data_IF_957166503670
#
_entry.id   IF_957166503670
#
_cell.length_a   1.000
_cell.length_b   1.000
_cell.length_c   1.000
_cell.angle_alpha   90.00
_cell.angle_beta   90.00
_cell.angle_gamma   90.00
#
_symmetry.space_group_name_H-M   'P 1'
#
loop_
_entity.id
_entity.type
_entity.pdbx_description
1 polymer ?
#
# COMPACT_ATOMS: atom_id res chain seq x y z
N UNK A 1 18.25 -11.69 71.14
CA UNK A 1 17.41 -11.77 69.91
C UNK A 1 17.80 -12.77 69.34
N UNK A 2 16.91 -13.73 69.18
CA UNK A 2 16.71 -14.51 67.92
C UNK A 2 16.42 -13.97 66.48
N UNK A 3 17.25 -14.34 65.65
CA UNK A 3 17.42 -14.39 64.35
C UNK A 3 16.59 -15.00 63.77
N UNK A 4 15.42 -14.80 62.88
CA UNK A 4 14.58 -15.47 62.57
C UNK A 4 15.23 -17.12 61.80
N UNK A 5 14.73 -17.60 61.49
CA UNK A 5 14.93 -19.14 60.99
C UNK A 5 15.13 -18.77 59.55
N UNK A 6 15.46 -18.92 58.62
CA UNK A 6 15.84 -18.36 57.13
C UNK A 6 14.90 -18.94 56.15
N UNK A 7 13.75 -19.81 56.92
CA UNK A 7 12.34 -20.43 56.05
C UNK A 7 11.46 -18.85 56.44
N UNK A 8 11.33 -17.99 57.52
CA UNK A 8 10.35 -16.99 57.34
C UNK A 8 10.75 -16.04 56.53
N UNK A 9 12.26 -15.48 56.27
CA UNK A 9 13.17 -15.35 56.07
C UNK A 9 12.55 -14.93 54.21
N UNK A 10 12.01 -16.48 53.78
CA UNK A 10 11.73 -16.35 52.19
C UNK A 10 10.41 -16.07 51.74
N UNK A 11 9.28 -16.06 53.24
CA UNK A 11 8.26 -15.36 53.48
C UNK A 11 8.25 -13.41 53.16
N UNK A 12 9.52 -12.95 53.32
CA UNK A 12 9.31 -11.76 53.83
C UNK A 12 9.62 -10.86 52.30
N UNK A 13 8.99 -9.89 51.54
CA UNK A 13 8.65 -8.99 50.71
C UNK A 13 9.63 -8.37 51.02
N UNK A 14 10.51 -8.61 49.81
CA UNK A 14 11.68 -7.81 49.14
C UNK A 14 11.77 -6.08 48.75
N UNK A 15 12.29 -5.50 49.50
CA UNK A 15 12.44 -4.06 49.01
C UNK A 15 13.64 -3.76 48.67
N UNK A 16 14.11 -2.55 47.57
CA UNK A 16 13.38 -1.85 46.94
C UNK A 16 12.50 -2.37 46.16
N UNK A 17 11.24 -2.28 46.05
CA UNK A 17 10.95 -3.29 44.27
C UNK A 17 10.31 -2.24 43.39
N UNK A 18 10.15 -2.45 42.38
CA UNK A 18 8.77 -1.73 41.13
C UNK A 18 8.36 -2.31 40.54
N UNK A 19 6.94 -2.17 40.40
CA UNK A 19 5.72 -2.47 39.65
C UNK A 19 5.25 -1.22 38.51
N UNK A 20 4.85 -1.85 37.63
CA UNK A 20 4.12 -1.03 36.65
C UNK A 20 2.85 -1.47 35.93
N UNK A 21 1.47 -0.63 36.14
CA UNK A 21 0.37 -0.88 35.65
C UNK A 21 -0.14 -0.12 34.46
N UNK A 22 -0.68 -0.68 34.05
CA UNK A 22 -2.07 0.23 32.70
C UNK A 22 -2.87 0.64 32.97
N UNK A 23 -3.09 1.85 33.32
CA UNK A 23 -4.39 2.24 34.36
C UNK A 23 -5.33 2.38 32.85
N UNK A 24 -5.42 3.36 31.94
CA UNK A 24 -6.12 3.37 31.04
C UNK A 24 -5.65 3.36 29.46
N UNK A 25 -6.80 3.29 28.59
CA UNK A 25 -6.02 3.32 27.16
C UNK A 25 -7.29 4.24 26.87
N UNK A 26 -7.02 5.71 26.54
CA UNK A 26 -7.95 6.86 25.80
C UNK A 26 -8.03 7.19 24.70
N UNK A 27 -8.90 7.48 23.96
CA UNK A 27 -8.73 8.20 22.21
C UNK A 27 -8.21 9.57 22.60
N UNK A 28 -7.69 10.21 21.85
CA UNK A 28 -7.09 11.24 21.97
C UNK A 28 -7.89 11.90 20.48
N UNK A 29 -8.80 12.65 20.61
CA UNK A 29 -9.41 13.93 19.65
C UNK A 29 -8.28 14.47 18.75
N UNK A 30 -7.28 15.02 19.32
CA UNK A 30 -6.56 16.19 19.38
C UNK A 30 -5.50 16.18 18.47
N UNK A 31 -5.10 14.60 17.88
CA UNK A 31 -4.54 14.24 17.09
C UNK A 31 -4.76 13.31 16.30
N UNK A 32 -6.39 13.38 16.10
CA UNK A 32 -6.92 13.07 15.15
C UNK A 32 -5.97 13.03 13.35
N UNK A 33 -5.73 12.55 12.69
CA UNK A 33 -5.61 12.23 11.45
C UNK A 33 -6.87 11.90 10.89
N UNK A 34 -7.22 12.33 9.30
CA UNK A 34 -7.78 11.88 8.39
C UNK A 34 -7.98 10.46 8.30
N UNK A 35 -9.13 9.78 8.72
CA UNK A 35 -9.58 8.38 8.57
C UNK A 35 -9.16 7.69 7.02
N UNK A 36 -9.51 8.07 6.23
CA UNK A 36 -9.75 7.41 4.90
C UNK A 36 -8.18 8.22 3.99
N UNK A 37 -6.92 8.68 4.94
CA UNK A 37 -5.85 8.66 4.26
C UNK A 37 -5.26 7.29 4.77
N UNK A 38 -4.71 7.64 3.66
CA UNK A 38 -3.57 5.34 3.41
C UNK A 38 -2.14 5.82 2.88
N UNK A 39 -1.36 5.27 3.64
CA UNK A 39 0.43 5.22 3.47
C UNK A 39 0.74 4.17 2.81
N UNK A 40 1.54 4.03 1.82
CA UNK A 40 1.40 3.15 0.56
C UNK A 40 3.08 2.60 0.87
N UNK A 41 3.69 1.86 1.19
CA UNK A 41 4.86 1.05 0.61
C UNK A 41 5.69 0.20 -0.14
N UNK A 42 6.49 -0.13 -1.22
CA UNK A 42 6.72 -1.03 -1.78
C UNK A 42 6.85 -2.92 -0.82
N UNK A 43 6.43 -3.70 -1.53
CA UNK A 43 6.63 -5.02 -0.69
C UNK A 43 7.90 -4.97 -1.01
N UNK A 44 8.83 -5.56 -0.33
CA UNK A 44 10.01 -5.93 -0.47
C UNK A 44 10.34 -7.69 -0.40
N UNK A 45 9.42 -8.10 -0.43
CA UNK A 45 9.56 -9.60 -0.65
C UNK A 45 9.94 -9.86 -1.31
N UNK A 46 10.34 -11.19 -1.73
CA UNK A 46 11.41 -11.15 -3.29
C UNK A 46 10.08 -12.05 -4.39
N UNK A 47 10.42 -11.43 -5.38
CA UNK A 47 9.70 -10.86 -6.80
C UNK A 47 8.14 -11.22 -6.28
N UNK A 48 7.64 -10.10 -4.89
CA UNK A 48 6.64 -9.19 -5.05
C UNK A 48 6.54 -8.19 -5.75
N UNK A 49 5.38 -8.33 -6.56
CA UNK A 49 5.09 -6.87 -7.19
C UNK A 49 3.57 -6.20 -7.43
N UNK A 50 3.40 -6.47 -5.89
CA UNK A 50 2.26 -5.82 -4.89
C UNK A 50 2.93 -5.08 -3.67
N UNK A 51 1.50 -3.68 -3.43
CA UNK A 51 1.95 -2.45 -2.57
C UNK A 51 1.12 -2.65 -1.68
N UNK A 52 1.98 -2.26 -0.49
CA UNK A 52 1.44 -2.84 0.93
C UNK A 52 0.61 -1.32 0.86
N UNK A 53 -0.35 -1.51 1.84
CA UNK A 53 -1.49 0.04 1.52
C UNK A 53 -1.49 -0.44 3.36
N UNK A 54 -1.57 0.97 4.25
CA UNK A 54 -2.09 1.01 5.41
C UNK A 54 -3.05 1.95 5.91
N UNK A 55 -4.37 1.79 6.69
CA UNK A 55 -4.63 3.11 6.71
C UNK A 55 -4.06 4.41 7.86
N UNK A 56 -4.21 5.27 8.13
CA UNK A 56 -3.63 6.16 8.83
C UNK A 56 -3.75 5.58 10.34
N UNK A 57 -2.76 5.44 11.26
CA UNK A 57 -3.23 5.48 12.81
C UNK A 57 -4.17 6.09 13.53
N UNK A 58 -4.47 5.55 14.34
CA UNK A 58 -5.38 6.06 15.43
C UNK A 58 -4.27 6.11 16.04
N UNK A 59 -4.90 7.70 17.09
CA UNK A 59 -4.07 8.25 18.40
C UNK A 59 -4.69 7.71 19.24
N UNK A 60 -3.86 7.24 20.27
CA UNK A 60 -4.08 6.78 21.72
C UNK A 60 -3.21 7.58 23.22
N UNK A 61 -4.18 7.92 24.01
CA UNK A 61 -2.52 8.23 25.27
C UNK A 61 -2.95 6.55 26.03
N UNK A 62 -1.81 6.54 26.67
CA UNK A 62 -1.95 5.00 27.29
C UNK A 62 -1.40 6.06 29.29
N UNK A 63 -2.14 5.37 29.91
CA UNK A 63 -1.76 6.15 31.15
C UNK A 63 -1.52 4.75 31.86
N UNK A 64 -0.28 5.14 32.79
CA UNK A 64 0.75 4.12 33.51
C UNK A 64 0.82 4.58 35.02
N UNK A 65 1.24 3.80 35.91
CA UNK A 65 1.17 3.96 37.16
C UNK A 65 2.49 3.26 37.49
N UNK A 66 3.98 4.03 37.61
CA UNK A 66 4.70 3.25 38.40
C UNK A 66 5.10 3.23 39.89
N UNK A 67 4.62 2.03 40.53
CA UNK A 67 4.40 2.16 42.25
C UNK A 67 6.38 1.54 42.16
N UNK A 68 7.10 2.58 43.48
CA UNK A 68 7.95 1.84 43.97
C UNK A 68 7.86 2.28 45.18
N UNK A 69 8.17 0.88 45.64
CA UNK A 69 7.84 0.46 47.45
C UNK A 69 9.39 0.37 47.85
N UNK A 70 9.83 1.08 49.19
CA UNK A 70 10.92 1.26 50.00
C UNK A 70 10.57 1.55 51.38
N UNK A 71 11.77 0.90 51.72
CA UNK A 71 11.75 0.70 53.21
C UNK A 71 12.43 2.02 53.78
N UNK A 72 13.32 2.84 53.31
CA UNK A 72 14.07 3.68 53.69
C UNK A 72 13.46 4.91 52.70
N UNK A 73 13.11 6.20 52.68
CA UNK A 73 13.26 7.45 52.11
C UNK A 73 14.41 7.89 50.90
N UNK A 74 15.53 7.70 51.63
CA UNK A 74 16.58 7.81 50.89
C UNK A 74 16.90 6.78 49.37
N UNK A 75 16.14 5.73 49.61
CA UNK A 75 16.25 4.89 48.39
C UNK A 75 15.28 4.91 47.40
N UNK A 76 14.10 5.60 47.78
CA UNK A 76 12.99 6.31 47.33
C UNK A 76 13.53 7.34 46.34
N UNK A 77 14.77 8.12 47.37
CA UNK A 77 15.30 9.89 46.27
C UNK A 77 16.17 9.62 45.39
N UNK A 78 16.71 8.35 45.69
CA UNK A 78 17.38 7.55 44.44
C UNK A 78 17.24 7.14 43.35
N UNK A 79 15.87 6.67 43.46
CA UNK A 79 15.50 5.95 42.55
C UNK A 79 14.12 7.07 41.75
N UNK A 80 14.23 8.07 42.16
CA UNK A 80 13.64 9.41 41.78
C UNK A 80 14.22 10.44 40.90
N UNK A 81 16.05 10.30 41.61
CA UNK A 81 17.01 11.23 40.94
C UNK A 81 17.36 10.07 39.97
N UNK A 82 17.05 8.99 39.45
CA UNK A 82 17.50 8.07 38.31
C UNK A 82 16.65 8.32 37.32
N UNK A 83 15.25 8.38 37.37
CA UNK A 83 13.87 8.45 36.46
C UNK A 83 13.51 10.07 35.95
N UNK A 84 13.44 10.96 37.20
CA UNK A 84 12.63 12.31 36.57
C UNK A 84 13.47 13.07 35.92
N UNK A 85 15.45 13.49 36.16
CA UNK A 85 15.85 14.46 35.07
C UNK A 85 16.10 14.05 33.77
N UNK A 86 15.08 12.56 32.96
CA UNK A 86 14.97 12.68 31.77
C UNK A 86 13.82 12.98 31.18
N UNK A 87 12.63 13.49 32.19
CA UNK A 87 11.81 14.20 31.59
C UNK A 87 11.73 15.39 32.00
N UNK A 88 11.41 16.28 30.78
CA UNK A 88 11.78 17.87 31.10
C UNK A 88 10.08 18.59 30.23
N UNK A 89 8.93 17.94 30.80
CA UNK A 89 8.26 17.32 31.49
C UNK A 89 8.08 15.80 30.87
N UNK A 90 8.55 15.56 29.47
CA UNK A 90 8.37 14.81 28.08
C UNK A 90 9.39 14.00 27.97
N UNK A 91 9.68 12.83 27.59
CA UNK A 91 10.50 12.02 26.83
C UNK A 91 9.82 11.69 25.73
N UNK A 92 11.20 11.85 24.36
CA UNK A 92 10.53 11.33 23.44
C UNK A 92 11.31 9.77 22.89
N UNK A 93 10.92 9.11 22.55
CA UNK A 93 11.95 8.10 21.44
C UNK A 93 10.85 7.62 20.46
N UNK A 94 11.83 7.25 19.58
CA UNK A 94 11.58 6.93 18.26
C UNK A 94 11.54 5.38 17.96
N UNK A 95 10.44 5.05 18.25
CA UNK A 95 9.92 2.96 17.85
C UNK A 95 9.31 2.70 16.32
N UNK A 96 9.96 1.39 16.16
CA UNK A 96 9.63 0.71 15.07
C UNK A 96 8.87 -0.13 14.96
N UNK A 97 7.38 0.88 15.06
CA UNK A 97 6.34 0.16 15.56
C UNK A 97 5.46 -1.13 13.57
N UNK A 98 5.64 -0.35 12.87
CA UNK A 98 5.92 -1.21 11.32
C UNK A 98 6.60 -1.74 10.54
N UNK A 99 7.67 -2.97 11.02
CA UNK A 99 8.77 -2.92 9.87
C UNK A 99 8.95 -3.12 8.62
N UNK A 100 7.29 -3.62 8.36
CA UNK A 100 7.19 -4.15 6.59
C UNK A 100 6.78 -2.95 5.78
N UNK A 101 6.23 -1.25 6.79
CA UNK A 101 6.08 -0.24 6.23
C UNK A 101 7.19 0.43 6.56
N UNK A 102 8.54 0.30 7.15
CA UNK A 102 9.23 1.35 8.02
C UNK A 102 8.74 2.33 8.56
N UNK A 103 7.32 2.47 9.39
CA UNK A 103 7.34 3.76 9.81
C UNK A 103 7.43 3.56 11.31
N UNK A 104 8.74 4.61 11.74
CA UNK A 104 9.31 4.87 12.85
C UNK A 104 8.21 6.10 13.59
N UNK A 105 7.21 6.03 13.88
CA UNK A 105 7.00 7.25 14.55
C UNK A 105 7.97 7.39 16.01
N UNK A 106 7.89 8.74 16.28
CA UNK A 106 8.61 9.45 17.29
C UNK A 106 6.97 9.19 18.86
N UNK A 107 6.99 8.38 19.88
CA UNK A 107 6.52 8.56 20.60
C UNK A 107 6.70 9.17 22.17
N UNK A 108 6.03 10.11 22.30
CA UNK A 108 5.85 11.11 23.81
C UNK A 108 5.79 10.59 24.74
N UNK A 109 6.57 10.23 26.07
CA UNK A 109 5.51 9.68 27.41
C UNK A 109 5.95 10.97 27.90
N UNK A 110 5.27 11.80 28.70
CA UNK A 110 5.11 12.66 29.81
C UNK A 110 4.57 12.15 31.18
N UNK A 111 5.74 12.84 31.71
CA UNK A 111 5.29 12.48 33.88
C UNK A 111 4.15 13.53 33.93
N UNK A 112 3.59 13.04 34.38
CA UNK A 112 2.09 14.08 34.93
C UNK A 112 2.60 14.48 35.99
N UNK A 113 3.10 13.26 36.66
CA UNK A 113 3.00 13.28 38.69
C UNK A 113 3.67 12.55 39.43
N UNK A 114 3.93 12.98 40.39
CA UNK A 114 5.04 11.96 41.36
C UNK A 114 4.39 12.51 42.74
N UNK A 115 4.24 11.07 43.42
CA UNK A 115 3.17 11.15 44.51
C UNK A 115 3.84 10.51 45.27
N UNK A 116 4.33 11.33 46.99
CA UNK A 116 5.10 9.60 47.58
C UNK A 116 3.78 9.87 49.07
N UNK A 117 3.76 8.61 49.31
CA UNK A 117 2.43 7.99 50.40
C UNK A 117 3.49 7.71 51.60
N UNK A 118 3.78 7.52 52.63
CA UNK A 118 3.93 7.12 54.07
C UNK A 118 3.17 6.22 54.73
N UNK A 119 3.42 5.00 54.60
CA UNK A 119 2.44 4.03 55.83
C UNK A 119 2.90 4.21 57.27
N UNK A 120 2.94 5.25 58.01
CA UNK A 120 2.77 4.89 59.29
C UNK A 120 1.60 4.27 60.14
N UNK A 121 1.46 3.38 60.20
CA UNK A 121 0.41 2.70 61.29
C UNK A 121 1.06 2.65 62.52
N UNK A 122 0.64 3.24 64.23
CA UNK A 122 1.41 3.48 65.07
C UNK A 122 1.58 1.26 65.65
N UNK A 123 1.46 0.54 64.96
CA UNK A 123 1.62 -0.83 65.57
C UNK A 123 3.21 -1.04 65.73
N UNK A 124 3.58 -1.45 66.61
CA UNK A 124 5.05 -2.20 66.54
C UNK A 124 5.64 -3.34 65.46
N UNK A 125 4.32 -3.83 65.17
CA UNK A 125 4.57 -5.11 64.63
C UNK A 125 4.38 -4.79 62.78
N UNK A 126 3.70 -3.84 62.35
CA UNK A 126 3.84 -3.55 60.98
C UNK A 126 5.41 -2.77 60.88
N UNK A 127 6.10 -3.27 59.83
CA UNK A 127 7.13 -2.24 58.92
C UNK A 127 6.39 -0.93 58.17
N UNK A 128 7.30 -0.29 58.56
CA UNK A 128 6.83 1.22 57.54
C UNK A 128 7.54 0.63 56.38
N UNK A 129 6.81 1.20 55.13
CA UNK A 129 6.36 1.42 53.79
C UNK A 129 6.26 2.61 53.34
N UNK A 130 7.54 3.17 52.35
CA UNK A 130 6.64 4.35 51.84
C UNK A 130 6.82 4.03 50.58
N UNK A 131 5.54 4.18 49.49
CA UNK A 131 5.82 4.26 48.37
C UNK A 131 5.52 5.19 47.38
N UNK A 132 6.26 5.86 46.29
CA UNK A 132 6.38 6.32 45.38
C UNK A 132 5.35 5.82 44.53
N UNK A 133 4.72 7.18 43.51
CA UNK A 133 4.00 6.45 42.52
C UNK A 133 4.13 7.69 41.23
N UNK A 134 4.88 7.07 40.62
CA UNK A 134 4.82 8.21 39.18
C UNK A 134 3.68 8.02 38.06
N UNK A 135 2.93 8.96 38.04
CA UNK A 135 1.72 8.85 36.30
C UNK A 135 2.84 9.36 35.27
N UNK A 136 2.66 8.27 34.51
CA UNK A 136 3.11 8.48 32.96
C UNK A 136 1.93 8.98 31.99
N UNK A 137 1.85 9.02 30.95
CA UNK A 137 1.23 9.18 30.06
C UNK A 137 1.84 9.23 28.88
N UNK A 138 1.65 8.09 28.08
CA UNK A 138 2.32 7.75 27.01
C UNK A 138 1.61 8.24 25.72
N UNK A 139 1.83 8.87 24.53
CA UNK A 139 0.97 9.54 23.56
C UNK A 139 1.26 8.46 22.60
N UNK A 140 0.57 7.33 22.09
CA UNK A 140 0.51 5.86 20.71
C UNK A 140 0.01 6.48 19.90
N UNK A 141 -0.21 5.41 19.43
CA UNK A 141 -0.64 4.77 18.12
C UNK A 141 -0.92 3.70 17.76
N UNK A 142 -2.24 3.45 17.38
CA UNK A 142 -2.85 2.00 17.08
C UNK A 142 -3.24 2.04 15.92
N UNK A 143 -2.52 1.03 15.35
CA UNK A 143 -2.22 0.64 13.83
C UNK A 143 -3.37 -0.24 13.24
N UNK A 144 -4.04 0.41 12.12
CA UNK A 144 -4.49 -1.46 11.44
C UNK A 144 -3.82 -1.96 10.71
N UNK A 145 -4.35 -3.10 10.21
CA UNK A 145 -3.90 -4.36 9.63
C UNK A 145 -3.66 -3.77 8.29
N UNK A 146 -2.03 -4.00 7.51
CA UNK A 146 -1.66 -3.49 6.58
C UNK A 146 -2.23 -4.88 5.39
N UNK A 147 -2.59 -3.78 4.46
CA UNK A 147 -3.13 -5.02 3.70
C UNK A 147 -1.88 -4.95 2.36
N UNK A 148 -1.90 -6.02 1.36
CA UNK A 148 -1.02 -6.23 -0.24
C UNK A 148 -2.27 -5.96 -1.11
N UNK A 149 -2.34 -4.84 -2.09
CA UNK A 149 -2.76 -4.72 -3.71
C UNK A 149 -1.94 -5.28 -4.71
N UNK A 150 -2.95 -5.46 -5.71
CA UNK A 150 -1.85 -5.92 -6.96
C UNK A 150 -1.92 -4.37 -7.56
N UNK A 151 -0.62 -3.73 -8.43
CA UNK A 151 -0.36 -3.12 -8.93
C UNK A 151 -0.45 -2.89 -10.36
N UNK A 152 -1.76 -2.49 -11.38
CA UNK A 152 -2.01 -2.15 -12.40
C UNK A 152 -0.67 -1.63 -13.06
N UNK A 153 -0.12 -2.67 -14.05
CA UNK A 153 1.46 -2.18 -14.35
C UNK A 153 1.14 -1.94 -16.27
N UNK A 154 -0.33 -2.35 -16.74
CA UNK A 154 -0.63 -1.83 -18.13
C UNK A 154 -1.62 -1.71 -18.39
N UNK A 155 -2.27 -0.99 -18.71
CA UNK A 155 -3.53 -0.36 -19.50
C UNK A 155 -3.65 -0.29 -21.08
N UNK A 156 -4.28 -1.09 -21.99
CA UNK A 156 -4.41 -1.11 -23.54
C UNK A 156 -5.80 -0.79 -23.53
N UNK A 157 -6.02 0.40 -24.79
CA UNK A 157 -7.12 0.79 -25.09
C UNK A 157 -6.86 0.45 -26.52
N UNK A 158 -8.02 -0.24 -26.92
CA UNK A 158 -8.29 -1.01 -28.70
C UNK A 158 -9.16 -0.18 -28.86
N UNK A 159 -8.93 0.88 -30.03
CA UNK A 159 -9.85 1.31 -31.09
C UNK A 159 -10.37 -0.14 -32.26
N UNK A 160 -11.80 -0.13 -32.20
CA UNK A 160 -12.33 -1.35 -33.07
C UNK A 160 -12.84 -1.01 -34.05
N UNK A 161 -12.51 -0.78 -35.36
CA UNK A 161 -13.84 -0.74 -36.48
C UNK A 161 -14.47 -1.90 -36.61
N UNK A 162 -15.66 -0.96 -36.56
CA UNK A 162 -17.29 -1.87 -37.04
C UNK A 162 -17.05 -2.81 -38.22
N UNK A 163 -17.29 -4.30 -38.26
CA UNK A 163 -17.75 -5.07 -39.54
C UNK A 163 -19.22 -4.74 -40.11
N UNK A 164 -19.16 -3.63 -41.01
CA UNK A 164 -20.22 -3.18 -42.13
C UNK A 164 -20.46 -4.76 -42.95
N UNK A 165 -21.15 -5.37 -43.03
CA UNK A 165 -21.45 -6.35 -44.27
C UNK A 165 -21.12 -5.78 -45.87
N UNK A 166 -20.49 -5.35 -46.58
CA UNK A 166 -20.98 -5.32 -47.37
C UNK A 166 -22.00 -6.04 -48.15
N UNK A 167 -23.15 -5.56 -48.34
CA UNK A 167 -24.26 -6.23 -48.86
C UNK A 167 -24.03 -5.81 -50.38
N UNK A 168 -23.44 -6.96 -51.65
CA UNK A 168 -23.27 -7.04 -52.66
C UNK A 168 -22.14 -6.43 -52.84
N UNK A 169 -21.19 -6.99 -54.04
CA UNK A 169 -19.84 -6.76 -54.42
C UNK A 169 -20.36 -5.66 -56.08
N UNK A 170 -19.75 -4.46 -55.83
CA UNK A 170 -20.07 -3.34 -56.75
C UNK A 170 -19.51 -3.61 -58.02
N UNK A 171 -20.13 -4.18 -59.19
CA UNK A 171 -18.89 -4.14 -60.36
C UNK A 171 -18.71 -2.86 -61.15
N UNK A 172 -17.83 -2.45 -61.70
CA UNK A 172 -17.44 -1.36 -62.90
C UNK A 172 -18.31 -2.00 -64.37
N UNK A 173 -19.63 -1.70 -64.20
CA UNK A 173 -20.16 -2.36 -65.65
C UNK A 173 -19.94 -0.86 -66.46
N UNK A 174 -19.56 -1.21 -67.69
CA UNK A 174 -19.46 -1.03 -68.45
C UNK A 174 -20.47 0.07 -69.42
N UNK A 175 -20.88 1.54 -70.09
CA UNK A 175 -22.02 1.50 -70.70
C UNK A 175 -23.11 0.64 -71.62
N UNK A 176 -22.29 0.09 -72.88
CA UNK A 176 -22.26 -0.62 -73.32
C UNK A 176 -23.16 -2.57 -73.05
N UNK A 177 -22.73 -2.50 -71.70
CA UNK A 177 -23.08 -4.50 -70.92
C UNK A 177 -24.50 -4.21 -71.63
N UNK A 178 -24.92 -5.51 -71.19
CA UNK A 178 -26.32 -6.07 -71.65
C UNK A 178 -26.68 -6.66 -70.62
N UNK A 179 -28.69 -6.95 -70.41
CA UNK A 179 -28.56 -8.33 -69.53
C UNK A 179 -28.23 -9.51 -69.82
N UNK A 180 -27.63 -9.73 -71.15
CA UNK A 180 -26.65 -11.11 -71.74
C UNK A 180 -25.08 -10.87 -72.06
N UNK A 181 -24.60 -9.79 -71.62
CA UNK A 181 -23.34 -9.57 -71.68
C UNK A 181 -22.77 -8.43 -70.87
N UNK A 182 -21.59 -9.14 -70.16
CA UNK A 182 -20.67 -8.51 -69.13
C UNK A 182 -19.72 -8.28 -70.03
N UNK A 183 -19.24 -7.01 -70.02
CA UNK A 183 -18.10 -6.48 -70.49
C UNK A 183 -16.89 -5.96 -69.05
N UNK A 184 -15.82 -6.61 -69.20
CA UNK A 184 -14.92 -6.34 -68.22
C UNK A 184 -13.86 -5.20 -68.78
N UNK A 185 -13.16 -4.12 -67.92
CA UNK A 185 -12.20 -3.95 -67.96
C UNK A 185 -11.17 -4.49 -67.43
N UNK A 186 -10.01 -4.87 -68.31
CA UNK A 186 -8.83 -5.80 -68.82
C UNK A 186 -8.35 -4.50 -68.53
N UNK A 187 -7.74 -4.27 -67.34
CA UNK A 187 -6.26 -3.59 -67.04
C UNK A 187 -4.77 -4.63 -67.84
N UNK A 188 -3.97 -4.25 -68.58
CA UNK A 188 -2.69 -4.77 -68.85
C UNK A 188 -1.97 -4.86 -68.02
N UNK A 189 -1.88 -5.94 -67.57
CA UNK A 189 -0.78 -6.36 -66.71
C UNK A 189 0.47 -6.37 -67.59
N UNK A 190 1.35 -5.01 -67.77
CA UNK A 190 2.40 -5.02 -68.15
C UNK A 190 2.95 -5.46 -69.66
N UNK A 191 2.82 -4.74 -70.52
CA UNK A 191 3.47 -4.34 -71.59
C UNK A 191 4.45 -5.26 -72.22
N UNK A 192 4.54 -6.31 -71.91
CA UNK A 192 6.07 -7.60 -72.34
C UNK A 192 6.36 -8.56 -71.44
N UNK A 193 5.09 -9.64 -70.65
CA UNK A 193 5.57 -10.55 -70.05
C UNK A 193 4.67 -11.66 -70.56
N UNK A 194 5.46 -12.68 -71.40
CA UNK A 194 4.43 -13.42 -71.44
C UNK A 194 3.68 -14.34 -70.57
N UNK A 195 3.84 -14.29 -69.56
CA UNK A 195 3.74 -15.15 -68.27
C UNK A 195 2.71 -14.71 -67.62
N UNK A 196 2.19 -13.55 -68.21
CA UNK A 196 1.48 -12.62 -66.58
C UNK A 196 -0.02 -13.20 -66.91
N UNK A 197 -0.26 -14.28 -66.21
CA UNK A 197 -1.83 -15.31 -66.57
C UNK A 197 -2.56 -14.89 -65.28
N UNK A 198 -2.15 -14.10 -64.53
CA UNK A 198 -3.32 -13.33 -62.80
C UNK A 198 -4.04 -12.48 -63.44
N UNK A 199 -5.48 -12.25 -63.19
CA UNK A 199 -6.27 -11.16 -63.38
C UNK A 199 -5.55 -10.45 -61.75
N UNK A 200 -5.70 -9.08 -62.14
CA UNK A 200 -5.27 -7.96 -61.24
C UNK A 200 -6.43 -7.73 -60.60
N UNK A 201 -7.03 -7.99 -58.95
CA UNK A 201 -8.06 -8.21 -58.18
C UNK A 201 -7.80 -6.65 -58.18
N UNK A 202 -8.78 -5.80 -58.39
CA UNK A 202 -9.13 -4.44 -58.33
C UNK A 202 -10.13 -4.11 -57.00
N UNK A 203 -9.52 -3.78 -55.44
CA UNK A 203 -10.21 -4.20 -54.64
C UNK A 203 -10.95 -2.72 -54.38
N UNK A 204 -12.02 -2.51 -54.03
CA UNK A 204 -12.63 -1.31 -53.69
C UNK A 204 -12.56 -1.04 -51.97
N UNK A 205 -13.19 -0.21 -51.28
CA UNK A 205 -13.14 0.09 -50.08
C UNK A 205 -13.84 -0.83 -48.89
N UNK A 206 -14.68 -1.29 -49.86
CA UNK A 206 -15.73 -2.47 -49.46
C UNK A 206 -15.27 -3.85 -49.50
N UNK A 207 -14.19 -4.17 -49.91
CA UNK A 207 -13.69 -5.71 -49.79
C UNK A 207 -13.91 -6.35 -48.55
N UNK A 208 -13.53 -7.95 -48.64
CA UNK A 208 -13.75 -8.23 -47.41
C UNK A 208 -12.60 -8.08 -46.53
N UNK A 209 -11.57 -8.27 -47.23
CA UNK A 209 -10.21 -8.26 -46.78
C UNK A 209 -10.21 -7.10 -46.16
N UNK A 210 -10.63 -5.89 -46.20
CA UNK A 210 -10.86 -4.23 -46.23
C UNK A 210 -12.22 -4.44 -45.07
N UNK A 211 -13.22 -5.51 -44.83
CA UNK A 211 -14.59 -5.21 -43.91
C UNK A 211 -14.46 -5.82 -42.72
N UNK A 212 -13.37 -6.43 -42.28
CA UNK A 212 -12.97 -7.19 -40.97
C UNK A 212 -12.90 -6.85 -39.67
N UNK A 213 -14.16 -6.82 -39.23
CA UNK A 213 -14.07 -6.45 -37.31
C UNK A 213 -13.13 -6.89 -36.68
N UNK A 214 -12.15 -5.99 -36.57
CA UNK A 214 -11.22 -5.96 -35.04
C UNK A 214 -10.41 -4.84 -34.48
N UNK A 215 -9.86 -5.07 -33.91
CA UNK A 215 -8.74 -3.60 -33.46
C UNK A 215 -7.85 -3.74 -34.34
N UNK A 216 -7.38 -2.06 -34.66
CA UNK A 216 -6.59 -1.53 -36.04
C UNK A 216 -5.65 -1.21 -35.30
N UNK A 217 -5.75 -0.22 -34.17
CA UNK A 217 -5.19 0.54 -33.32
C UNK A 217 -5.24 0.14 -31.75
N UNK A 218 -3.71 0.24 -31.43
CA UNK A 218 -3.82 -0.13 -30.41
C UNK A 218 -3.06 0.86 -29.44
N UNK A 219 -3.49 1.28 -28.33
CA UNK A 219 -2.66 2.01 -27.61
C UNK A 219 -2.30 1.45 -26.35
N UNK A 220 -0.93 1.06 -26.14
CA UNK A 220 -0.42 0.33 -24.79
C UNK A 220 0.02 1.75 -24.18
N UNK A 221 -0.41 1.85 -22.89
CA UNK A 221 0.39 2.92 -21.91
C UNK A 221 0.82 2.07 -20.53
N UNK A 222 2.56 2.05 -20.08
CA UNK A 222 2.95 1.28 -19.38
C UNK A 222 3.18 2.42 -18.10
N UNK A 223 3.46 2.65 -17.37
CA UNK A 223 3.96 2.96 -16.15
C UNK A 223 5.25 3.52 -16.11
N UNK A 224 6.23 3.94 -16.33
CA UNK A 224 7.49 4.30 -16.38
C UNK A 224 8.45 4.38 -15.09
N UNK A 225 8.46 3.57 -14.15
CA UNK A 225 9.51 3.33 -12.87
C UNK A 225 10.04 2.17 -13.34
N UNK A 226 11.87 2.35 -13.18
CA UNK A 226 12.82 1.64 -12.07
C UNK A 226 13.05 2.53 -11.19
N UNK A 227 13.43 3.93 -11.79
CA UNK A 227 14.47 5.04 -10.98
C UNK A 227 13.52 5.95 -10.61
N UNK A 228 12.75 5.99 -9.56
CA UNK A 228 12.08 7.30 -9.69
C UNK A 228 11.79 8.24 -8.07
N UNK A 229 12.28 9.70 -8.76
CA UNK A 229 12.70 10.61 -7.23
C UNK A 229 11.17 11.59 -7.27
N UNK A 230 11.24 11.90 -5.88
CA UNK A 230 10.07 12.51 -5.37
C UNK A 230 10.22 13.96 -5.74
N UNK A 231 10.84 14.15 -7.28
CA UNK A 231 10.42 15.42 -8.10
C UNK A 231 10.06 15.05 -9.47
N UNK A 232 10.25 13.47 -9.62
CA UNK A 232 9.32 13.03 -11.26
C UNK A 232 7.86 13.13 -10.83
N UNK A 233 7.88 13.89 -12.40
CA UNK A 233 6.39 13.65 -12.56
C UNK A 233 6.24 12.20 -13.70
N UNK A 234 5.11 11.18 -13.10
CA UNK A 234 4.65 10.13 -13.34
C UNK A 234 4.58 9.55 -14.50
N UNK A 235 5.90 9.61 -15.84
CA UNK A 235 5.90 9.74 -16.72
C UNK A 235 5.64 8.18 -17.15
N UNK A 236 4.48 8.00 -18.04
CA UNK A 236 3.78 6.94 -18.61
C UNK A 236 4.65 6.50 -20.48
N UNK A 237 5.37 5.90 -20.22
CA UNK A 237 5.46 5.37 -22.06
C UNK A 237 4.42 4.86 -22.54
N UNK A 238 4.14 5.21 -24.03
CA UNK A 238 2.49 5.19 -24.90
C UNK A 238 3.63 4.36 -26.00
N UNK A 239 3.00 3.45 -26.50
CA UNK A 239 3.25 2.90 -26.79
C UNK A 239 2.28 2.57 -28.04
N UNK A 240 2.11 3.25 -29.30
CA UNK A 240 1.02 3.41 -30.83
C UNK A 240 1.51 2.00 -31.56
N UNK A 241 0.44 1.35 -31.75
CA UNK A 241 0.14 -0.07 -32.84
C UNK A 241 -0.22 0.47 -33.75
N UNK A 242 -0.12 -0.24 -34.90
CA UNK A 242 -1.29 0.29 -36.11
C UNK A 242 -1.34 -1.15 -36.88
N UNK A 243 -1.89 -1.86 -36.62
CA UNK A 243 -2.43 -3.47 -37.57
C UNK A 243 -2.82 -3.52 -38.95
N UNK A 244 -2.27 -3.37 -40.27
CA UNK A 244 -2.66 -3.29 -41.22
C UNK A 244 -3.60 -4.80 -41.57
N UNK A 245 -3.56 -5.74 -41.12
CA UNK A 245 -4.70 -6.75 -41.13
C UNK A 245 -5.20 -6.56 -39.18
N UNK A 246 -6.68 -6.58 -39.12
CA UNK A 246 -7.07 -5.91 -37.65
C UNK A 246 -7.19 -7.27 -36.92
N UNK A 247 -6.59 -7.40 -35.68
CA UNK A 247 -6.45 -8.36 -35.33
C UNK A 247 -7.32 -8.88 -34.08
N UNK A 248 -7.71 -9.52 -33.01
CA UNK A 248 -8.46 -9.87 -31.88
C UNK A 248 -7.97 -10.22 -30.85
N UNK A 249 -8.67 -9.94 -29.32
CA UNK A 249 -7.85 -10.31 -28.06
C UNK A 249 -9.12 -11.42 -27.97
N UNK A 250 -8.24 -12.90 -26.90
CA UNK A 250 -9.29 -13.20 -26.44
C UNK A 250 -9.15 -12.90 -24.86
N UNK A 251 -10.61 -12.24 -24.48
CA UNK A 251 -10.76 -11.86 -23.13
C UNK A 251 -10.42 -12.87 -21.84
N UNK A 252 -10.42 -13.89 -22.01
CA UNK A 252 -10.11 -14.75 -21.08
C UNK A 252 -8.43 -15.12 -21.04
N UNK A 253 -7.22 -15.18 -22.04
CA UNK A 253 -6.32 -15.43 -22.06
C UNK A 253 -5.62 -14.02 -22.35
N UNK A 254 -6.50 -12.83 -22.76
CA UNK A 254 -5.58 -11.55 -22.80
C UNK A 254 -4.65 -11.52 -23.88
N UNK A 255 -4.04 -12.50 -24.72
CA UNK A 255 -3.28 -12.63 -26.21
C UNK A 255 -4.01 -12.27 -27.56
N UNK A 256 -3.46 -12.54 -28.26
CA UNK A 256 -3.82 -11.75 -29.60
C UNK A 256 -4.02 -12.45 -30.44
N UNK A 257 -4.87 -12.76 -30.86
CA UNK A 257 -5.82 -13.41 -31.94
C UNK A 257 -5.99 -12.67 -33.02
N UNK A 258 -5.05 -13.31 -34.46
CA UNK A 258 -5.33 -12.95 -35.94
C UNK A 258 -7.28 -13.71 -36.60
N UNK A 259 -7.79 -12.30 -36.89
CA UNK A 259 -9.05 -12.43 -37.26
C UNK A 259 -8.70 -13.58 -38.68
#
# INVERSE_FOLDING_TARGET
VRRGSKSDQSLQISLPRMGFDLNAIVYDPTRKLNTLGRTFAANNATSSTTLLNQYNPVPYNFDFTLSAMVDNSEDGAQIFEQIVPFFTPEFTVSVNLVPSMNIKPDITIILNDVAIEDSYEGDLVVRREIIWTLNFMLKGYIYPDVKSGSVVKTVLVHLRTPAVAADIPEYIVLEDSTDFSTNYIVLDADAGSPDATGIMKVLNESSSDAAMAGIKTRITTTPGANDVVASDDFGYSQTIEYFDIPIDNNPTTGLDVNL
#
